data_IF_147500504050
#
_entry.id   IF_147500504050
#
_cell.length_a   1.000
_cell.length_b   1.000
_cell.length_c   1.000
_cell.angle_alpha   90.00
_cell.angle_beta   90.00
_cell.angle_gamma   90.00
#
_symmetry.space_group_name_H-M   'P 1'
#
loop_
_entity.id
_entity.type
_entity.pdbx_description
1 polymer ?
#
# COMPACT_ATOMS: atom_id res chain seq x y z
N UNK A 1 -52.60 -32.18 -66.57
CA UNK A 1 -51.36 -31.55 -67.33
C UNK A 1 -50.80 -30.30 -66.01
N UNK A 2 -49.40 -30.52 -65.41
CA UNK A 2 -48.59 -29.29 -64.69
C UNK A 2 -49.11 -29.04 -63.95
N UNK A 3 -48.21 -29.49 -62.64
CA UNK A 3 -46.91 -29.30 -62.22
C UNK A 3 -46.45 -27.73 -62.38
N UNK A 4 -46.34 -26.93 -61.24
CA UNK A 4 -44.67 -27.00 -60.53
C UNK A 4 -45.13 -26.66 -59.26
N UNK A 5 -44.14 -27.02 -58.27
CA UNK A 5 -43.50 -26.59 -56.80
C UNK A 5 -43.78 -25.40 -56.14
N UNK A 6 -44.00 -25.18 -55.28
CA UNK A 6 -43.49 -24.39 -53.94
C UNK A 6 -42.17 -24.54 -53.67
N UNK A 7 -41.78 -22.96 -53.96
CA UNK A 7 -40.22 -22.76 -53.16
C UNK A 7 -40.16 -21.59 -52.88
N UNK A 8 -40.11 -20.97 -51.89
CA UNK A 8 -39.55 -19.42 -51.75
C UNK A 8 -39.11 -19.41 -50.67
N UNK A 9 -38.32 -20.18 -49.84
CA UNK A 9 -37.19 -19.91 -48.54
C UNK A 9 -37.64 -18.71 -48.13
N UNK A 10 -38.17 -18.99 -46.54
CA UNK A 10 -38.41 -18.43 -45.51
C UNK A 10 -37.00 -18.21 -44.94
N UNK A 11 -36.38 -16.77 -45.04
CA UNK A 11 -35.00 -15.93 -44.40
C UNK A 11 -34.66 -16.65 -42.77
N UNK A 12 -34.34 -17.54 -41.88
CA UNK A 12 -34.20 -17.17 -40.89
C UNK A 12 -33.58 -15.96 -40.11
N UNK A 13 -33.87 -14.99 -39.91
CA UNK A 13 -33.52 -14.39 -39.07
C UNK A 13 -33.37 -14.81 -37.35
N UNK A 14 -32.23 -15.70 -37.25
CA UNK A 14 -31.40 -15.70 -35.91
C UNK A 14 -31.02 -14.53 -35.22
N UNK A 15 -31.66 -14.16 -34.05
CA UNK A 15 -31.13 -13.21 -33.48
C UNK A 15 -29.47 -13.75 -33.02
N UNK A 16 -28.30 -12.59 -33.28
CA UNK A 16 -26.93 -12.83 -33.21
C UNK A 16 -27.22 -13.59 -31.44
N UNK A 17 -26.31 -14.61 -31.61
CA UNK A 17 -26.25 -15.48 -30.06
C UNK A 17 -25.85 -14.41 -29.00
N UNK A 18 -26.52 -13.73 -27.65
CA UNK A 18 -26.12 -13.30 -27.27
C UNK A 18 -24.69 -13.70 -26.81
N UNK A 19 -22.99 -13.12 -27.06
CA UNK A 19 -21.88 -13.18 -26.69
C UNK A 19 -22.14 -14.34 -25.15
N UNK A 20 -21.79 -15.24 -25.12
CA UNK A 20 -20.89 -16.00 -23.65
C UNK A 20 -20.23 -15.36 -22.78
N UNK A 21 -20.45 -15.16 -21.87
CA UNK A 21 -19.87 -14.01 -21.00
C UNK A 21 -18.18 -14.12 -20.82
N UNK A 22 -17.77 -13.16 -21.59
CA UNK A 22 -16.37 -13.12 -21.43
C UNK A 22 -15.58 -13.34 -19.75
N UNK A 23 -15.02 -14.93 -19.96
CA UNK A 23 -14.40 -15.17 -18.61
C UNK A 23 -14.32 -14.20 -17.41
N UNK A 24 -14.87 -14.52 -16.19
CA UNK A 24 -14.83 -13.25 -14.91
C UNK A 24 -13.18 -13.17 -15.00
N UNK A 25 -13.01 -12.17 -16.22
CA UNK A 25 -11.35 -11.88 -15.59
C UNK A 25 -11.21 -10.46 -14.28
N UNK A 26 -10.88 -10.47 -13.50
CA UNK A 26 -11.07 -9.77 -12.72
C UNK A 26 -9.76 -9.06 -12.43
N UNK A 27 -9.28 -8.05 -12.85
CA UNK A 27 -7.70 -7.47 -12.79
C UNK A 27 -7.53 -7.44 -11.69
N UNK A 28 -6.23 -7.88 -11.20
CA UNK A 28 -5.81 -8.27 -9.80
C UNK A 28 -5.62 -6.74 -9.15
N UNK A 29 -6.23 -6.45 -8.15
CA UNK A 29 -6.27 -5.31 -7.34
C UNK A 29 -5.19 -5.13 -6.26
N UNK A 30 -4.15 -3.98 -6.61
CA UNK A 30 -3.23 -3.31 -6.11
C UNK A 30 -3.05 -2.56 -4.95
N UNK A 31 -2.22 -1.77 -4.46
CA UNK A 31 -1.86 -0.83 -3.25
C UNK A 31 -2.66 0.29 -3.83
N UNK A 32 -2.55 0.76 -5.25
CA UNK A 32 -3.21 1.95 -5.93
C UNK A 32 -4.65 1.92 -5.57
N UNK A 33 -5.13 0.85 -6.69
CA UNK A 33 -6.85 0.79 -5.75
C UNK A 33 -7.04 0.72 -4.67
N UNK A 34 -6.08 0.24 -3.32
CA UNK A 34 -6.83 0.20 -2.24
C UNK A 34 -6.73 1.57 -1.64
N UNK A 35 -5.95 2.65 -2.82
CA UNK A 35 -6.10 4.04 -2.01
C UNK A 35 -7.07 4.83 -2.79
N UNK A 36 -6.97 4.41 -3.91
CA UNK A 36 -7.89 4.77 -4.54
C UNK A 36 -9.52 4.69 -3.89
N UNK A 37 -9.90 3.54 -3.97
CA UNK A 37 -11.37 2.97 -3.47
C UNK A 37 -11.41 3.57 -1.87
N UNK A 38 -10.25 4.14 -1.15
CA UNK A 38 -10.36 4.95 -0.14
C UNK A 38 -10.72 6.44 0.03
N UNK A 39 -9.85 6.83 -0.77
CA UNK A 39 -10.24 8.04 -1.48
C UNK A 39 -12.09 8.75 -1.71
N UNK A 40 -12.14 7.25 -2.67
CA UNK A 40 -14.00 7.57 -2.81
C UNK A 40 -15.03 7.71 -1.50
N UNK A 41 -14.25 6.44 -0.85
CA UNK A 41 -15.23 6.17 0.09
C UNK A 41 -15.28 6.94 1.30
N UNK A 42 -14.16 8.01 1.26
CA UNK A 42 -14.30 8.90 1.82
C UNK A 42 -14.64 10.92 1.36
N UNK A 43 -15.30 10.64 -0.18
CA UNK A 43 -15.41 11.65 -0.64
C UNK A 43 -16.98 11.11 -0.79
N UNK A 44 -17.77 12.68 -1.33
CA UNK A 44 -18.77 12.25 -2.33
C UNK A 44 -19.01 11.26 -3.57
N UNK A 45 -17.82 10.76 -4.36
CA UNK A 45 -18.25 9.79 -5.17
C UNK A 45 -17.87 10.69 -6.32
N UNK A 46 -16.77 11.28 -6.59
CA UNK A 46 -17.19 12.33 -8.15
C UNK A 46 -16.14 11.01 -8.81
N UNK A 47 -17.23 10.67 -10.15
CA UNK A 47 -16.05 10.04 -11.08
C UNK A 47 -14.35 11.03 -11.76
N UNK A 48 -13.47 10.13 -11.61
CA UNK A 48 -12.48 10.54 -12.34
C UNK A 48 -11.88 9.56 -13.66
N UNK A 49 -12.47 8.96 -14.34
CA UNK A 49 -12.75 8.03 -15.27
C UNK A 49 -10.97 7.62 -15.62
N UNK A 50 -10.54 7.14 -14.80
CA UNK A 50 -9.20 6.56 -14.80
C UNK A 50 -9.10 5.10 -14.88
N UNK A 51 -8.11 4.38 -15.28
CA UNK A 51 -7.26 3.09 -15.67
C UNK A 51 -8.13 2.10 -14.19
N UNK A 52 -7.65 2.47 -13.05
CA UNK A 52 -8.08 2.46 -11.72
C UNK A 52 -9.39 2.33 -11.64
N UNK A 53 -9.75 3.51 -11.84
CA UNK A 53 -11.96 3.39 -11.02
C UNK A 53 -12.56 2.23 -12.58
N UNK A 54 -11.63 2.15 -13.78
CA UNK A 54 -12.08 1.23 -14.61
C UNK A 54 -11.84 -0.26 -13.99
N UNK A 55 -11.38 -0.32 -13.53
CA UNK A 55 -10.43 -1.71 -12.99
C UNK A 55 -11.71 -2.15 -11.33
N UNK A 56 -12.03 -1.11 -10.69
CA UNK A 56 -12.44 -1.14 -9.35
C UNK A 56 -13.77 -1.49 -10.13
N UNK A 57 -14.58 -0.94 -10.91
CA UNK A 57 -15.86 -0.78 -11.55
C UNK A 57 -15.59 -2.47 -11.85
N UNK A 58 -14.74 -2.81 -13.10
CA UNK A 58 -15.05 -4.16 -13.32
C UNK A 58 -14.62 -5.41 -12.22
N UNK A 59 -14.16 -4.77 -11.12
CA UNK A 59 -14.14 -5.97 -10.15
C UNK A 59 -15.38 -5.88 -9.24
N UNK A 60 -16.46 -4.99 -9.80
CA UNK A 60 -17.25 -4.68 -8.42
C UNK A 60 -17.12 -4.25 -7.15
N UNK A 61 -16.00 -3.30 -7.06
CA UNK A 61 -15.70 -2.68 -5.95
C UNK A 61 -15.86 -1.52 -5.90
N UNK A 62 -16.85 -0.70 -6.76
CA UNK A 62 -17.72 0.68 -7.03
C UNK A 62 -18.75 0.21 -7.98
N UNK A 63 -19.67 0.86 -7.69
CA UNK A 63 -20.57 1.17 -8.40
C UNK A 63 -21.19 2.21 -9.00
N UNK A 64 -21.76 2.61 -10.07
CA UNK A 64 -22.18 3.74 -11.03
C UNK A 64 -23.58 4.25 -10.10
N UNK A 65 -23.80 5.31 -9.72
CA UNK A 65 -25.25 5.72 -9.17
C UNK A 65 -25.34 7.33 -9.55
N UNK A 66 -26.48 6.70 -10.41
CA UNK A 66 -27.01 8.27 -11.34
C UNK A 66 -27.85 8.77 -10.18
N UNK A 67 -27.64 10.26 -10.16
CA UNK A 67 -28.08 11.21 -9.04
C UNK A 67 -29.49 11.78 -10.19
N UNK A 68 -30.49 12.77 -9.46
CA UNK A 68 -31.42 13.27 -9.97
C UNK A 68 -31.60 14.00 -11.32
N UNK A 69 -30.21 14.82 -11.04
CA UNK A 69 -30.06 15.71 -11.93
C UNK A 69 -29.29 14.98 -12.66
N UNK A 70 -29.33 13.83 -13.50
CA UNK A 70 -28.54 13.32 -14.36
C UNK A 70 -27.26 12.86 -14.68
N UNK A 71 -26.00 13.61 -13.09
CA UNK A 71 -24.83 13.29 -13.37
C UNK A 71 -24.70 11.93 -12.02
N UNK A 72 -23.72 11.24 -12.84
CA UNK A 72 -22.90 10.13 -12.17
C UNK A 72 -22.35 9.76 -11.01
N UNK A 73 -22.08 9.36 -9.74
CA UNK A 73 -21.73 9.26 -8.84
C UNK A 73 -20.75 7.97 -8.65
N UNK A 74 -19.98 7.81 -7.59
CA UNK A 74 -19.27 6.44 -7.53
C UNK A 74 -19.63 6.11 -6.07
N UNK A 75 -20.26 4.81 -5.69
CA UNK A 75 -20.14 4.65 -4.32
C UNK A 75 -19.43 2.86 -4.19
N UNK A 76 -18.94 3.16 -2.87
CA UNK A 76 -17.81 1.99 -2.85
C UNK A 76 -18.94 0.95 -2.36
N UNK A 77 -19.03 -0.47 -3.16
CA UNK A 77 -19.84 -1.44 -2.53
C UNK A 77 -19.78 -2.30 -1.23
N UNK A 78 -20.26 -3.08 -1.02
CA UNK A 78 -20.03 -4.03 0.52
C UNK A 78 -19.05 -4.44 -0.19
N UNK A 79 -18.33 -5.04 -0.89
CA UNK A 79 -17.43 -5.78 -1.52
C UNK A 79 -15.98 -5.18 -1.06
N UNK A 80 -15.98 -3.54 -1.60
CA UNK A 80 -14.92 -2.67 -1.85
C UNK A 80 -14.85 -2.30 -0.32
N UNK A 81 -16.01 -2.24 0.60
CA UNK A 81 -15.83 -1.91 2.13
C UNK A 81 -15.01 -3.26 2.88
N UNK A 82 -15.32 -4.67 2.42
CA UNK A 82 -14.88 -5.58 3.02
C UNK A 82 -13.29 -5.36 2.16
N UNK A 83 -13.28 -5.20 1.44
CA UNK A 83 -11.77 -5.01 1.04
C UNK A 83 -10.42 -4.13 1.33
N UNK A 84 -11.25 -3.13 2.29
CA UNK A 84 -10.85 -2.11 2.77
C UNK A 84 -10.44 -2.31 4.24
N UNK A 85 -11.73 -2.91 4.53
CA UNK A 85 -11.63 -3.57 5.66
C UNK A 85 -10.48 -4.58 6.17
N UNK A 86 -10.17 -5.68 5.25
CA UNK A 86 -9.42 -6.63 4.99
C UNK A 86 -7.81 -5.53 4.90
N UNK A 87 -7.86 -4.95 3.92
CA UNK A 87 -6.29 -3.91 3.98
C UNK A 87 -5.84 -3.60 5.57
N UNK A 88 -6.92 -2.82 5.91
CA UNK A 88 -6.63 -2.30 7.13
C UNK A 88 -6.62 -3.33 8.35
N UNK A 89 -6.76 -4.23 8.35
CA UNK A 89 -6.44 -5.75 9.30
C UNK A 89 -5.10 -6.07 9.21
N UNK A 90 -4.66 -6.32 7.22
CA UNK A 90 -3.57 -6.74 7.21
C UNK A 90 -2.12 -5.41 7.47
N UNK A 91 -2.90 -3.91 7.45
CA UNK A 91 -2.21 -2.92 7.59
C UNK A 91 -1.30 -3.03 9.55
N UNK A 92 -2.30 -3.53 10.05
CA UNK A 92 -2.52 -3.50 11.57
C UNK A 92 -1.46 -4.46 11.87
N UNK A 93 -1.85 -5.50 11.44
CA UNK A 93 -0.47 -6.64 11.36
C UNK A 93 0.55 -6.66 11.12
N UNK A 94 0.95 -5.98 10.02
CA UNK A 94 2.34 -6.17 9.98
C UNK A 94 2.95 -4.40 10.79
N UNK A 95 2.02 -3.69 11.39
CA UNK A 95 2.74 -2.61 12.26
C UNK A 95 2.79 -3.49 13.51
N UNK A 96 1.88 -4.68 13.43
CA UNK A 96 2.32 -4.90 14.79
C UNK A 96 3.49 -6.29 14.92
N UNK A 97 3.52 -6.89 14.08
CA UNK A 97 4.98 -7.90 13.85
C UNK A 97 6.16 -6.99 13.67
N UNK A 98 6.24 -5.97 13.58
CA UNK A 98 7.13 -4.63 13.33
C UNK A 98 8.01 -4.09 14.62
N UNK A 99 6.42 -3.62 15.84
CA UNK A 99 6.40 -3.78 17.14
C UNK A 99 7.12 -4.81 18.03
N UNK A 100 6.59 -5.72 17.45
CA UNK A 100 6.99 -7.56 18.28
C UNK A 100 8.39 -7.62 17.83
N UNK A 101 8.84 -7.41 16.82
CA UNK A 101 10.25 -7.55 16.56
C UNK A 101 11.18 -6.52 16.96
N UNK A 102 10.74 -5.57 17.24
CA UNK A 102 11.17 -3.84 17.71
C UNK A 102 11.56 -4.30 19.16
N UNK A 103 10.04 -4.62 19.97
CA UNK A 103 10.26 -5.21 20.80
C UNK A 103 11.41 -6.34 22.06
N UNK A 104 11.41 -7.64 20.35
CA UNK A 104 12.23 -8.88 20.83
C UNK A 104 13.37 -8.28 20.84
N UNK A 105 14.33 -7.37 20.06
CA UNK A 105 15.29 -6.87 20.16
C UNK A 105 16.37 -6.22 20.82
N UNK A 106 14.86 -5.01 21.49
CA UNK A 106 15.06 -4.31 22.30
C UNK A 106 15.26 -5.37 23.90
N UNK A 107 14.56 -6.49 24.19
CA UNK A 107 14.43 -7.01 24.89
C UNK A 107 16.46 -7.87 24.98
N UNK A 108 16.78 -8.30 24.03
CA UNK A 108 18.20 -8.67 23.55
C UNK A 108 19.17 -8.00 24.12
N UNK A 109 18.92 -6.87 23.44
CA UNK A 109 20.07 -5.74 23.95
C UNK A 109 19.61 -5.40 25.57
N UNK A 110 18.88 -5.33 26.56
CA UNK A 110 19.00 -5.16 27.93
C UNK A 110 19.16 -6.78 28.52
N UNK A 111 19.28 -7.58 28.09
CA UNK A 111 20.04 -8.70 28.07
C UNK A 111 21.35 -8.98 28.51
N UNK A 112 21.55 -8.09 26.96
CA UNK A 112 23.15 -8.45 26.61
C UNK A 112 23.97 -7.14 27.48
N UNK A 113 23.03 -6.40 28.70
CA UNK A 113 23.50 -5.44 29.63
C UNK A 113 23.58 -4.16 28.97
N UNK A 114 23.07 -3.30 28.12
CA UNK A 114 22.51 -2.12 27.27
C UNK A 114 21.42 -1.16 28.19
N UNK A 115 21.77 -0.29 28.49
CA UNK A 115 20.73 0.65 27.76
C UNK A 115 19.72 0.88 27.24
N UNK A 116 18.65 0.52 26.74
CA UNK A 116 17.83 0.76 25.63
C UNK A 116 16.35 1.38 25.60
N UNK A 117 16.52 2.57 24.05
CA UNK A 117 15.18 3.23 24.04
C UNK A 117 14.58 2.62 22.87
N UNK A 118 13.34 2.52 22.51
CA UNK A 118 12.23 2.57 21.48
C UNK A 118 11.68 3.68 20.99
N UNK A 119 11.56 3.94 19.68
CA UNK A 119 11.26 5.37 19.87
C UNK A 119 11.84 6.59 19.96
N UNK A 120 12.85 6.76 20.13
CA UNK A 120 13.78 7.60 20.56
C UNK A 120 13.82 8.58 19.02
N UNK A 121 13.60 9.91 19.41
CA UNK A 121 13.77 10.78 18.41
C UNK A 121 15.73 11.54 18.34
N UNK A 122 16.08 11.60 17.86
CA UNK A 122 17.37 11.76 17.79
C UNK A 122 17.95 13.11 16.98
N UNK A 123 18.93 13.83 16.96
CA UNK A 123 19.06 14.59 16.16
C UNK A 123 20.82 14.17 15.55
N UNK A 124 20.48 13.75 14.41
CA UNK A 124 21.86 13.28 13.38
C UNK A 124 22.27 14.24 12.67
N UNK A 125 23.98 14.81 12.85
CA UNK A 125 24.91 15.15 11.61
C UNK A 125 24.86 14.44 10.87
N UNK A 126 24.63 14.82 9.35
CA UNK A 126 24.61 14.74 8.07
C UNK A 126 25.73 15.21 7.26
N UNK A 127 26.85 14.75 6.93
CA UNK A 127 27.69 15.11 5.69
C UNK A 127 27.19 16.54 5.26
N UNK A 128 27.76 17.19 4.95
CA UNK A 128 27.32 18.62 3.92
C UNK A 128 27.13 18.08 2.24
N UNK A 129 26.31 18.39 1.51
CA UNK A 129 25.67 17.46 0.13
C UNK A 129 27.02 18.35 -0.57
N UNK A 130 27.68 19.44 -0.58
CA UNK A 130 29.19 19.67 -1.72
C UNK A 130 30.09 20.26 -0.28
N UNK A 131 31.17 20.22 -0.85
CA UNK A 131 32.33 20.33 0.15
C UNK A 131 32.05 22.29 1.09
N UNK A 132 31.68 22.71 0.14
CA UNK A 132 31.15 24.18 0.12
C UNK A 132 30.17 24.70 1.21
N UNK A 133 29.32 23.33 1.52
CA UNK A 133 27.86 23.39 2.19
C UNK A 133 27.98 23.24 4.07
N UNK A 134 27.33 23.49 4.68
CA UNK A 134 27.46 23.42 6.59
C UNK A 134 26.69 21.97 6.39
N UNK A 135 27.46 21.46 7.51
CA UNK A 135 26.70 20.10 8.17
C UNK A 135 25.74 20.76 8.09
N UNK A 136 24.47 19.23 7.88
CA UNK A 136 23.51 19.33 7.60
C UNK A 136 22.89 18.61 9.35
N UNK A 137 21.88 18.60 10.01
CA UNK A 137 21.12 18.10 10.52
C UNK A 137 19.52 17.82 10.56
N UNK A 138 19.42 16.13 10.64
CA UNK A 138 17.89 15.76 10.54
C UNK A 138 17.77 15.33 11.52
N UNK A 139 16.37 15.35 12.15
CA UNK A 139 15.98 14.31 13.45
C UNK A 139 15.11 13.35 12.88
N UNK A 140 16.16 11.97 13.31
CA UNK A 140 15.97 10.50 13.21
C UNK A 140 15.33 9.70 14.38
N UNK A 141 14.23 8.84 13.82
CA UNK A 141 13.99 8.05 15.16
C UNK A 141 14.18 6.69 14.86
N UNK A 142 15.64 5.99 15.75
CA UNK A 142 15.61 4.75 15.19
C UNK A 142 14.58 4.06 15.75
N UNK A 143 14.45 2.56 15.23
CA UNK A 143 13.57 1.62 15.58
C UNK A 143 13.65 1.53 17.50
N UNK A 144 15.45 0.58 17.69
CA UNK A 144 15.73 0.47 18.49
C UNK A 144 17.35 1.12 18.70
N UNK A 145 17.21 2.19 19.52
CA UNK A 145 18.67 2.72 20.05
C UNK A 145 19.10 2.04 21.20
N UNK A 146 20.32 1.90 21.87
CA UNK A 146 21.23 1.39 22.78
C UNK A 146 22.48 2.05 23.22
N UNK A 147 22.91 2.02 24.25
CA UNK A 147 24.23 2.47 24.70
C UNK A 147 24.54 1.28 25.76
N UNK A 148 25.74 1.63 26.23
CA UNK A 148 26.84 0.76 26.50
C UNK A 148 26.02 1.39 28.51
N UNK A 149 25.63 0.05 29.49
CA UNK A 149 25.68 0.84 30.41
C UNK A 149 26.60 0.81 31.98
N UNK A 150 27.36 2.77 31.36
CA UNK A 150 29.30 2.62 31.27
C UNK A 150 28.78 4.61 31.78
N UNK A 151 29.41 5.19 33.16
CA UNK A 151 29.62 6.22 33.56
C UNK A 151 30.77 7.01 33.05
N UNK A 152 31.63 5.89 32.40
CA UNK A 152 32.77 6.28 31.19
C UNK A 152 31.98 6.71 29.92
N UNK A 153 31.94 8.14 29.54
CA UNK A 153 31.84 8.88 28.28
C UNK A 153 32.07 7.89 26.80
N UNK A 154 34.01 7.92 26.90
CA UNK A 154 34.76 6.55 26.03
C UNK A 154 34.12 5.37 26.10
N UNK A 155 33.20 4.76 26.29
CA UNK A 155 32.75 3.36 26.32
C UNK A 155 31.31 3.49 26.27
N UNK A 156 30.71 4.60 25.59
CA UNK A 156 29.19 4.69 25.63
C UNK A 156 28.58 3.82 24.15
N UNK A 157 29.48 3.65 23.20
CA UNK A 157 29.17 2.39 22.28
C UNK A 157 28.11 2.32 21.93
N UNK A 158 27.42 3.73 21.23
CA UNK A 158 25.77 3.61 20.68
C UNK A 158 25.60 3.01 19.66
N UNK A 159 24.77 2.40 19.27
CA UNK A 159 24.17 1.37 18.26
C UNK A 159 22.92 1.60 18.28
N UNK A 160 22.28 1.34 16.73
CA UNK A 160 21.28 1.63 16.02
C UNK A 160 21.09 0.37 15.20
N UNK A 161 19.76 -0.35 16.00
CA UNK A 161 19.05 -1.52 15.06
C UNK A 161 17.72 -0.74 14.55
N UNK A 162 17.62 -0.73 12.98
CA UNK A 162 16.73 -0.22 11.81
C UNK A 162 16.35 -1.47 11.69
N UNK A 163 14.18 -1.96 11.99
CA UNK A 163 14.13 -3.36 11.85
C UNK A 163 12.96 -3.96 10.89
N UNK A 164 13.29 -4.71 9.79
CA UNK A 164 12.19 -4.59 8.34
C UNK A 164 11.35 -5.58 8.59
N UNK A 165 10.36 -6.28 8.56
CA UNK A 165 10.16 -7.82 8.67
C UNK A 165 9.52 -8.01 7.18
N UNK A 166 9.93 -7.54 5.99
CA UNK A 166 9.76 -7.60 5.01
C UNK A 166 10.89 -7.24 3.82
N UNK A 167 10.61 -8.01 3.12
CA UNK A 167 11.46 -7.95 1.82
C UNK A 167 11.53 -6.67 1.20
N UNK A 168 10.69 -6.19 1.37
CA UNK A 168 9.87 -4.89 0.02
C UNK A 168 10.44 -3.87 1.15
N UNK A 169 10.76 -3.63 2.43
CA UNK A 169 11.12 -2.27 3.20
C UNK A 169 12.52 -2.49 3.16
N UNK A 170 13.30 -3.50 3.29
CA UNK A 170 14.73 -3.56 3.30
C UNK A 170 14.92 -3.29 1.92
N UNK A 171 14.50 -3.63 0.43
CA UNK A 171 14.74 -3.22 -0.45
C UNK A 171 14.46 -1.54 -0.98
N UNK A 172 13.29 -0.92 -0.19
CA UNK A 172 13.00 0.15 -0.51
C UNK A 172 14.04 1.02 0.50
N UNK A 173 14.34 0.74 1.94
CA UNK A 173 15.42 1.30 2.11
C UNK A 173 17.03 1.46 2.10
N UNK A 174 17.50 0.57 1.48
CA UNK A 174 18.62 0.03 0.52
C UNK A 174 18.48 1.15 -0.37
N UNK A 175 17.71 1.44 -1.43
CA UNK A 175 17.74 2.69 -2.18
C UNK A 175 17.80 3.99 -2.00
N UNK A 176 17.97 4.06 -0.91
CA UNK A 176 18.29 5.38 0.45
C UNK A 176 19.57 5.38 0.92
N UNK A 177 20.60 6.09 0.55
CA UNK A 177 21.95 5.60 1.44
C UNK A 177 21.99 6.48 1.90
N UNK A 178 21.02 8.20 2.00
CA UNK A 178 21.07 9.28 2.96
C UNK A 178 20.57 8.84 4.16
N UNK A 179 19.81 8.08 4.26
CA UNK A 179 18.56 7.30 5.47
C UNK A 179 19.90 7.07 6.35
N UNK A 180 20.87 5.72 6.09
CA UNK A 180 21.98 5.43 6.32
C UNK A 180 22.80 6.17 6.76
N UNK A 181 23.65 7.06 6.33
CA UNK A 181 24.52 8.39 7.04
C UNK A 181 23.79 8.82 8.14
N UNK A 182 22.57 8.93 8.16
CA UNK A 182 22.31 9.88 9.67
C UNK A 182 21.96 8.43 10.78
N UNK A 183 22.44 7.35 10.91
CA UNK A 183 22.64 6.21 11.92
C UNK A 183 24.24 5.71 12.01
N UNK A 184 25.02 6.32 10.82
CA UNK A 184 26.52 6.09 11.20
C UNK A 184 27.37 7.07 11.97
#
# INVERSE_FOLDING_TARGET
MSSVMADLAALPSSPPALAEPAGDVRPPLGRPHARRLRDIYRSAGWPSQDLLEIELLASGMLQRVAGPAGHETLRVTDAGVAYLAATLLRNRAALSKHEALVEQVAGEMVRAGRITWRGLSLRAQLPPETEDRKVRWCMVRPDVFSIRNTTVQEYVDPIVHEIKVHRADLLGDLRRPEKRAAYL
#
